data_IF_944359373648
#
_entry.id   IF_944359373648
#
_cell.length_a   1.000
_cell.length_b   1.000
_cell.length_c   1.000
_cell.angle_alpha   90.00
_cell.angle_beta   90.00
_cell.angle_gamma   90.00
#
_symmetry.space_group_name_H-M   'P 1'
#
loop_
_entity.id
_entity.type
_entity.pdbx_description
1 polymer ?
#
# COMPACT_ATOMS: atom_id res chain seq x y z
N UNK A 1 19.72 2.08 2.49
CA UNK A 1 18.18 2.84 1.85
C UNK A 1 17.35 1.09 1.80
N UNK A 2 16.06 0.69 2.39
CA UNK A 2 15.79 -0.61 2.86
C UNK A 2 14.49 -0.40 1.19
N UNK A 3 15.17 -1.94 0.66
CA UNK A 3 14.62 -2.46 -0.34
C UNK A 3 12.84 -2.93 0.05
N UNK A 4 12.15 -2.42 -0.42
CA UNK A 4 10.72 -3.08 -0.59
C UNK A 4 10.13 -3.95 -1.55
N UNK A 5 9.98 -5.44 -1.04
CA UNK A 5 9.34 -6.11 -2.03
C UNK A 5 7.54 -6.56 -1.81
N UNK A 6 7.05 -6.82 -2.49
CA UNK A 6 5.81 -6.79 -2.95
C UNK A 6 5.83 -8.27 -3.10
N UNK A 7 4.96 -8.92 -2.19
CA UNK A 7 4.52 -10.48 -2.58
C UNK A 7 3.54 -10.63 -3.73
N UNK A 8 3.16 -11.58 -4.28
CA UNK A 8 2.37 -11.96 -5.55
C UNK A 8 1.45 -11.59 -5.08
N UNK A 9 0.56 -12.02 -3.60
CA UNK A 9 -0.81 -11.80 -3.16
C UNK A 9 -0.78 -10.26 -3.10
N UNK A 10 0.06 -9.48 -2.46
CA UNK A 10 0.02 -8.12 -2.35
C UNK A 10 -0.10 -7.41 -3.67
N UNK A 11 0.30 -7.62 -4.93
CA UNK A 11 0.19 -7.60 -6.54
C UNK A 11 -1.04 -7.65 -7.06
N UNK A 12 -1.79 -8.51 -6.56
CA UNK A 12 -3.07 -8.96 -6.44
C UNK A 12 -4.58 -8.32 -5.89
N UNK A 13 -4.14 -8.40 -5.03
CA UNK A 13 -4.77 -7.06 -4.06
C UNK A 13 -4.66 -5.76 -4.75
N UNK A 14 -3.61 -5.36 -4.99
CA UNK A 14 -3.57 -3.88 -5.88
C UNK A 14 -4.15 -3.99 -7.16
N UNK A 15 -4.24 -5.01 -8.16
CA UNK A 15 -5.05 -5.23 -9.70
C UNK A 15 -6.44 -5.15 -9.42
N UNK A 16 -7.20 -5.72 -8.06
CA UNK A 16 -8.10 -6.16 -7.66
C UNK A 16 -8.97 -4.57 -7.40
N UNK A 17 -8.07 -3.77 -6.33
CA UNK A 17 -8.11 -2.83 -5.80
C UNK A 17 -8.51 -1.44 -7.11
N UNK A 18 -7.20 -1.58 -7.79
CA UNK A 18 -7.60 -0.67 -9.07
C UNK A 18 -8.58 -0.96 -10.08
N UNK A 19 -8.90 -2.16 -10.35
CA UNK A 19 -10.07 -2.38 -11.04
C UNK A 19 -11.53 -2.03 -10.14
N UNK A 20 -11.31 -2.10 -9.01
CA UNK A 20 -12.80 -2.14 -8.74
C UNK A 20 -12.99 -0.38 -8.71
N UNK A 21 -11.79 0.26 -8.06
CA UNK A 21 -12.02 1.87 -8.45
C UNK A 21 -12.31 2.41 -9.36
N UNK A 22 -11.72 1.69 -10.49
CA UNK A 22 -11.75 2.78 -11.78
C UNK A 22 -13.00 2.35 -12.16
N UNK A 23 -13.55 0.94 -11.78
CA UNK A 23 -15.53 0.78 -12.14
C UNK A 23 -15.93 1.84 -11.75
N UNK A 24 -16.09 2.51 -10.06
CA UNK A 24 -16.96 3.56 -9.93
C UNK A 24 -16.42 4.73 -10.70
N UNK A 25 -15.53 5.27 -10.86
CA UNK A 25 -14.83 6.40 -11.77
C UNK A 25 -13.68 6.81 -12.49
N UNK A 26 -13.61 6.68 -13.94
CA UNK A 26 -12.62 6.44 -14.45
C UNK A 26 -11.81 7.29 -14.27
N UNK A 27 -10.22 6.97 -13.97
CA UNK A 27 -8.86 7.75 -13.08
C UNK A 27 -9.40 7.48 -11.55
N UNK A 28 -10.26 6.73 -10.93
CA UNK A 28 -10.00 6.44 -9.62
C UNK A 28 -8.94 5.36 -8.95
N UNK A 29 -8.76 4.40 -10.45
CA UNK A 29 -8.14 3.58 -10.10
C UNK A 29 -6.49 4.06 -9.85
N UNK A 30 -6.12 4.50 -11.00
CA UNK A 30 -4.78 5.32 -10.72
C UNK A 30 -4.35 6.40 -9.85
N UNK A 31 -5.60 6.47 -9.12
CA UNK A 31 -5.77 7.47 -8.42
C UNK A 31 -5.19 6.63 -7.11
N UNK A 32 -6.18 5.69 -6.62
CA UNK A 32 -5.43 4.23 -5.37
C UNK A 32 -4.44 4.00 -5.90
N UNK A 33 -3.70 3.57 -7.26
CA UNK A 33 -2.51 2.91 -7.35
C UNK A 33 -1.31 4.01 -6.64
N UNK A 34 -1.82 5.23 -6.89
CA UNK A 34 -0.98 6.24 -6.55
C UNK A 34 -0.88 6.63 -5.51
N UNK A 35 -2.06 6.59 -4.69
CA UNK A 35 -1.52 7.07 -3.29
C UNK A 35 -1.29 5.76 -2.50
N UNK A 36 -1.42 4.69 -2.63
CA UNK A 36 -0.69 3.36 -1.93
C UNK A 36 0.89 3.42 -2.72
N UNK A 37 1.56 3.76 -3.55
CA UNK A 37 2.54 3.65 -3.74
C UNK A 37 2.99 5.06 -3.21
N UNK A 38 2.36 5.96 -2.70
CA UNK A 38 3.40 6.93 -1.76
C UNK A 38 3.31 6.54 0.02
N UNK A 39 1.93 5.57 0.20
CA UNK A 39 2.05 5.06 1.33
C UNK A 39 3.26 4.23 1.32
N UNK A 40 3.43 3.12 0.44
CA UNK A 40 4.59 2.49 1.02
C UNK A 40 6.33 2.52 0.96
N UNK A 41 6.04 3.67 -0.25
CA UNK A 41 7.80 4.57 -0.31
C UNK A 41 7.81 5.38 1.26
N UNK A 42 6.47 5.75 1.82
CA UNK A 42 6.96 6.11 2.89
C UNK A 42 7.22 5.09 4.17
N UNK A 43 7.03 3.86 4.21
CA UNK A 43 7.60 2.68 4.69
C UNK A 43 9.27 2.79 4.55
N UNK A 44 9.91 2.45 3.39
CA UNK A 44 11.25 2.80 3.32
C UNK A 44 11.94 3.66 4.13
N UNK A 45 11.41 4.80 4.52
CA UNK A 45 11.55 6.39 5.26
C UNK A 45 11.39 5.81 7.19
N UNK A 46 10.31 5.45 7.19
CA UNK A 46 9.61 5.11 8.84
C UNK A 46 9.95 3.69 9.08
N UNK A 47 10.55 2.75 8.42
CA UNK A 47 11.52 1.85 8.69
C UNK A 47 13.07 1.98 9.65
N UNK A 48 12.57 2.16 10.80
CA UNK A 48 13.38 2.48 12.03
C UNK A 48 12.75 3.69 13.60
N UNK A 49 11.82 3.64 12.72
CA UNK A 49 10.86 4.71 13.74
C UNK A 49 9.64 4.33 14.60
N UNK A 50 9.20 3.03 13.72
CA UNK A 50 7.47 2.71 14.12
C UNK A 50 7.88 1.54 15.04
N UNK A 51 6.89 1.41 16.09
CA UNK A 51 6.69 0.04 17.06
C UNK A 51 6.57 -0.93 16.28
N UNK A 52 7.36 -2.35 16.23
CA UNK A 52 7.02 -3.43 15.80
C UNK A 52 5.34 -3.91 16.12
N UNK A 53 4.49 -3.91 15.36
CA UNK A 53 2.76 -4.40 15.58
C UNK A 53 2.88 -5.79 16.05
N UNK A 54 3.26 -6.66 15.11
CA UNK A 54 3.25 -7.99 15.32
C UNK A 54 4.12 -8.40 14.54
N UNK A 55 5.25 -9.64 14.69
CA UNK A 55 5.79 -10.71 13.97
C UNK A 55 6.60 -10.29 12.72
N UNK A 56 7.39 -8.95 12.72
CA UNK A 56 8.72 -8.94 11.49
C UNK A 56 8.00 -7.81 10.71
N UNK A 57 7.16 -7.90 10.86
CA UNK A 57 6.27 -7.04 9.23
C UNK A 57 6.16 -5.13 9.76
N UNK A 58 6.28 -4.80 8.96
CA UNK A 58 6.31 -3.71 8.50
C UNK A 58 4.47 -2.77 8.50
N UNK A 59 3.62 -2.56 9.36
CA UNK A 59 2.47 -2.14 8.95
C UNK A 59 1.61 -0.76 8.46
N UNK A 60 1.04 -0.23 7.45
CA UNK A 60 0.45 1.16 7.49
C UNK A 60 -0.51 1.06 6.93
N UNK A 61 -1.44 1.97 7.50
CA UNK A 61 -2.74 1.95 6.65
C UNK A 61 -2.46 3.44 5.99
N UNK A 62 -3.02 3.14 4.98
CA UNK A 62 -3.58 4.38 3.86
C UNK A 62 -4.40 5.50 4.26
N UNK A 63 -3.78 6.46 4.18
CA UNK A 63 -4.42 7.65 4.62
C UNK A 63 -5.83 7.92 4.31
N UNK A 64 -5.71 7.44 2.69
CA UNK A 64 -6.85 7.86 1.67
C UNK A 64 -7.91 6.74 1.49
N UNK A 65 -7.31 5.51 1.35
CA UNK A 65 -8.00 4.50 0.89
C UNK A 65 -8.29 3.65 2.15
N UNK A 66 -9.34 2.60 2.24
CA UNK A 66 -9.51 1.72 3.58
C UNK A 66 -8.72 0.38 3.40
N UNK A 67 -7.48 0.73 3.14
CA UNK A 67 -6.67 -0.38 2.97
C UNK A 67 -5.07 -0.17 4.32
N UNK A 68 -5.01 -1.88 4.67
CA UNK A 68 -4.07 -1.86 5.16
C UNK A 68 -3.07 -2.88 4.59
N UNK A 69 -1.96 -1.84 4.50
CA UNK A 69 -0.08 -2.48 4.04
C UNK A 69 0.42 -3.03 4.96
N UNK A 70 0.46 -4.75 4.63
CA UNK A 70 1.10 -5.49 5.50
C UNK A 70 2.66 -5.88 4.74
#
# INVERSE_FOLDING_TARGET
MIRVQISEEALRDLNEGFLFYERQEPGLGDYFVTCLRSDIERLKFAAGTHRIVHEDYQHVVSKIFPYGVF
#
